data_IF_897389883920
#
_entry.id   IF_897389883920
#
_cell.length_a   1.000
_cell.length_b   1.000
_cell.length_c   1.000
_cell.angle_alpha   90.00
_cell.angle_beta   90.00
_cell.angle_gamma   90.00
#
_symmetry.space_group_name_H-M   'P 1'
#
loop_
_entity.id
_entity.type
_entity.pdbx_description
1 polymer ?
#
# COMPACT_ATOMS: atom_id res chain seq x y z
N UNK A 1 12.00 42.00 8.53
CA UNK A 1 11.34 41.01 9.16
C UNK A 1 10.65 39.91 8.37
N UNK A 2 10.22 40.28 7.20
CA UNK A 2 8.99 39.37 6.25
C UNK A 2 9.84 38.16 5.84
N UNK A 3 10.95 37.70 6.43
CA UNK A 3 11.70 36.34 5.39
C UNK A 3 11.84 35.44 6.10
N UNK A 4 11.30 35.54 7.76
CA UNK A 4 11.32 34.20 8.35
C UNK A 4 10.00 33.71 8.70
N UNK A 5 8.83 34.58 8.05
CA UNK A 5 7.89 33.97 8.10
C UNK A 5 7.34 32.78 7.11
N UNK A 6 7.75 33.00 5.80
CA UNK A 6 7.94 32.60 4.46
C UNK A 6 8.34 31.01 4.44
N UNK A 7 9.70 31.25 5.18
CA UNK A 7 10.81 29.98 4.94
C UNK A 7 10.22 28.87 6.24
N UNK A 8 9.57 29.48 7.44
CA UNK A 8 8.49 28.35 8.34
C UNK A 8 7.29 28.20 7.78
N UNK A 9 6.62 28.69 6.63
CA UNK A 9 5.49 28.23 5.79
C UNK A 9 5.99 26.52 5.16
N UNK A 10 6.67 27.23 4.71
CA UNK A 10 8.29 26.09 3.68
C UNK A 10 8.03 24.45 4.56
N UNK A 11 8.73 24.86 5.56
CA UNK A 11 8.89 23.53 6.58
C UNK A 11 7.54 22.94 6.99
N UNK A 12 6.87 23.99 7.35
CA UNK A 12 5.25 23.19 8.05
C UNK A 12 4.76 22.68 7.30
N UNK A 13 4.90 22.76 5.81
CA UNK A 13 3.93 22.47 4.50
C UNK A 13 4.92 21.29 4.58
N UNK A 14 5.78 21.44 4.36
CA UNK A 14 6.96 20.14 3.94
C UNK A 14 6.16 18.80 5.13
N UNK A 15 6.89 19.59 6.45
CA UNK A 15 6.67 18.57 7.56
C UNK A 15 5.06 17.51 7.22
N UNK A 16 4.17 18.48 6.76
CA UNK A 16 2.82 17.93 6.29
C UNK A 16 1.93 17.36 5.24
N UNK A 17 3.71 17.63 4.16
CA UNK A 17 3.53 16.68 3.01
C UNK A 17 3.75 15.35 3.66
N UNK A 18 5.16 15.16 4.55
CA UNK A 18 5.68 13.97 5.05
C UNK A 18 5.17 13.12 5.69
N UNK A 19 4.20 13.51 6.66
CA UNK A 19 3.20 13.09 7.25
C UNK A 19 2.36 12.14 7.07
N UNK A 20 1.64 12.77 5.48
CA UNK A 20 0.81 12.32 4.63
C UNK A 20 1.34 11.23 3.79
N UNK A 21 2.34 11.59 3.66
CA UNK A 21 3.03 10.33 2.69
C UNK A 21 3.54 9.02 3.64
N UNK A 22 3.65 9.29 4.64
CA UNK A 22 4.16 8.25 5.76
C UNK A 22 2.92 7.22 6.29
N UNK A 23 2.08 7.93 5.88
CA UNK A 23 0.27 7.59 6.36
C UNK A 23 -0.26 6.32 5.23
N UNK A 24 0.54 7.15 4.19
CA UNK A 24 0.34 6.25 2.92
C UNK A 24 0.40 5.42 2.14
N UNK A 25 2.15 5.10 2.91
CA UNK A 25 3.37 4.00 3.26
C UNK A 25 2.41 3.05 3.82
N UNK A 26 2.06 3.84 4.99
CA UNK A 26 1.47 2.75 6.32
C UNK A 26 0.45 1.96 5.63
N UNK A 27 -0.59 2.55 4.75
CA UNK A 27 -1.48 2.01 4.16
C UNK A 27 -1.45 0.63 3.48
N UNK A 28 -0.21 1.37 2.28
CA UNK A 28 0.34 0.30 1.94
C UNK A 28 0.59 -1.15 2.15
N UNK A 29 1.61 -0.80 3.00
CA UNK A 29 2.37 -2.43 4.19
C UNK A 29 0.85 -2.46 4.66
N UNK A 30 0.07 -2.54 5.10
CA UNK A 30 -1.09 -2.86 5.80
C UNK A 30 -1.74 -3.59 4.40
N UNK A 31 -1.75 -3.35 3.08
CA UNK A 31 -2.34 -4.28 2.33
C UNK A 31 -1.25 -5.55 1.75
N UNK A 32 -0.03 -4.93 1.79
CA UNK A 32 1.12 -5.61 1.82
C UNK A 32 0.75 -7.32 2.64
N UNK A 33 1.21 -6.56 4.23
CA UNK A 33 0.62 -7.53 4.70
C UNK A 33 -0.43 -8.63 4.48
N UNK A 34 -1.75 -8.04 4.44
CA UNK A 34 -2.85 -8.52 3.79
C UNK A 34 -2.59 -9.83 2.76
N UNK A 35 -2.46 -9.52 1.81
CA UNK A 35 -1.43 -10.40 0.83
C UNK A 35 -0.94 -11.42 0.98
N UNK A 36 0.14 -11.16 1.62
CA UNK A 36 1.36 -12.24 2.34
C UNK A 36 0.68 -13.44 3.15
N UNK A 37 -0.42 -12.58 4.10
CA UNK A 37 -0.77 -14.06 5.06
C UNK A 37 -2.21 -14.52 4.05
N UNK A 38 -2.81 -13.80 3.08
CA UNK A 38 -4.01 -14.44 1.67
C UNK A 38 -2.39 -15.74 1.38
N UNK A 39 -1.76 -15.06 0.35
CA UNK A 39 -0.58 -15.92 -0.10
C UNK A 39 -0.47 -17.20 0.56
N UNK A 40 0.40 -17.23 1.67
CA UNK A 40 0.71 -18.41 2.80
C UNK A 40 -0.08 -18.95 3.27
N UNK A 41 -1.62 -18.65 3.24
CA UNK A 41 -2.62 -19.50 3.64
C UNK A 41 -2.79 -19.81 2.60
N UNK A 42 -3.34 -19.90 1.24
CA UNK A 42 -3.67 -20.36 -0.40
C UNK A 42 -2.58 -21.32 -0.68
N UNK A 43 -1.37 -21.20 -0.20
CA UNK A 43 -0.07 -21.74 -0.66
C UNK A 43 -0.03 -23.49 0.61
N UNK A 44 -0.50 -23.01 1.62
CA UNK A 44 -0.28 -24.20 2.49
C UNK A 44 -1.74 -25.20 2.22
N UNK A 45 -3.11 -24.36 2.27
CA UNK A 45 -4.18 -25.31 1.70
C UNK A 45 -3.47 -26.21 0.74
N UNK A 46 -3.21 -25.76 -0.74
CA UNK A 46 -2.71 -26.23 -1.98
C UNK A 46 -1.53 -27.26 -1.70
N UNK A 47 -0.93 -27.12 -1.05
CA UNK A 47 -0.02 -27.70 -0.65
C UNK A 47 0.11 -29.33 0.21
N UNK A 48 -1.44 -28.86 1.08
CA UNK A 48 -1.99 -30.42 2.02
C UNK A 48 -2.54 -31.13 1.22
N UNK A 49 -2.19 -32.35 0.68
CA UNK A 49 -3.04 -33.40 0.09
C UNK A 49 -4.19 -33.88 0.87
N UNK A 50 -4.15 -33.88 1.98
CA UNK A 50 -5.41 -33.90 3.56
C UNK A 50 -6.23 -33.14 2.94
N UNK A 51 -6.30 -32.11 2.24
CA UNK A 51 -7.29 -30.67 1.90
C UNK A 51 -7.13 -30.44 0.72
N UNK A 52 -7.59 -31.65 -0.13
CA UNK A 52 -7.87 -31.75 -1.37
C UNK A 52 -9.28 -31.24 -1.61
N UNK A 53 -10.13 -31.44 -0.93
CA UNK A 53 -11.52 -31.09 -0.70
C UNK A 53 -11.51 -29.82 -1.39
N UNK A 54 -11.10 -29.09 -0.39
CA UNK A 54 -10.94 -27.22 -0.53
C UNK A 54 -9.52 -26.70 -1.05
N UNK A 55 -9.07 -27.55 -2.01
CA UNK A 55 -8.31 -27.21 -3.15
C UNK A 55 -8.59 -25.31 -4.10
N UNK A 56 -9.93 -25.50 -4.25
CA UNK A 56 -10.57 -24.67 -4.74
C UNK A 56 -10.34 -23.30 -3.84
N UNK A 57 -10.23 -22.86 -2.54
CA UNK A 57 -10.40 -22.31 -1.58
C UNK A 57 -8.87 -21.83 -2.14
N UNK A 58 -8.27 -22.86 -1.67
CA UNK A 58 -6.77 -22.44 -2.20
C UNK A 58 -6.20 -21.76 -2.80
N UNK A 59 -6.95 -21.77 -4.07
CA UNK A 59 -6.51 -21.38 -5.41
C UNK A 59 -7.09 -20.16 -5.44
N UNK A 60 -8.51 -19.89 -5.00
CA UNK A 60 -9.29 -18.46 -4.49
C UNK A 60 -7.92 -17.71 -3.90
N UNK A 61 -7.79 -18.26 -2.61
CA UNK A 61 -6.44 -17.42 -1.76
C UNK A 61 -5.45 -16.99 -2.53
N UNK A 62 -5.12 -17.51 -3.14
CA UNK A 62 -3.62 -17.48 -3.93
C UNK A 62 -3.88 -16.59 -5.24
N UNK A 63 -5.42 -16.48 -6.24
CA UNK A 63 -5.38 -15.33 -6.91
C UNK A 63 -6.13 -14.08 -6.21
N UNK A 64 -6.37 -14.04 -5.09
CA UNK A 64 -6.83 -12.99 -4.43
C UNK A 64 -5.69 -12.15 -3.69
N UNK A 65 -4.68 -12.83 -3.86
CA UNK A 65 -3.92 -11.90 -3.13
C UNK A 65 -2.80 -11.29 -3.61
N UNK A 66 -3.00 -11.28 -5.01
CA UNK A 66 -2.34 -10.38 -5.92
C UNK A 66 -3.35 -9.21 -6.01
N UNK A 67 -4.29 -9.83 -6.32
CA UNK A 67 -5.76 -8.48 -6.30
C UNK A 67 -5.77 -7.77 -5.62
N UNK A 68 -5.47 -7.61 -4.01
CA UNK A 68 -4.86 -7.11 -2.98
C UNK A 68 -3.94 -6.71 -3.16
N UNK A 69 -3.39 -6.82 -3.28
CA UNK A 69 -1.69 -6.32 -3.76
C UNK A 69 -1.73 -5.14 -5.14
N UNK A 70 -2.30 -5.76 -5.88
CA UNK A 70 -2.28 -4.86 -6.76
C UNK A 70 -3.31 -3.31 -6.87
N UNK A 71 -4.52 -3.56 -5.94
CA UNK A 71 -5.29 -2.11 -5.42
C UNK A 71 -4.55 -1.91 -3.96
N UNK A 72 -3.79 -1.91 -3.25
CA UNK A 72 -2.70 -1.43 -2.27
C UNK A 72 -1.89 -0.52 -3.49
N UNK A 73 -0.85 -1.10 -4.40
CA UNK A 73 -0.28 -0.27 -4.81
C UNK A 73 -0.98 0.83 -5.55
N UNK A 74 -1.57 0.35 -6.56
CA UNK A 74 -2.34 1.28 -7.25
C UNK A 74 -2.98 2.95 -5.95
N UNK A 75 -3.05 2.67 -5.43
CA UNK A 75 -3.64 3.52 -4.25
C UNK A 75 -2.25 4.54 -3.75
N UNK A 76 -1.41 3.84 -3.24
CA UNK A 76 0.44 3.87 -3.07
C UNK A 76 0.37 5.13 -4.65
N UNK A 77 0.57 4.60 -5.49
CA UNK A 77 0.52 5.24 -6.93
C UNK A 77 0.04 6.67 -7.53
N UNK A 78 -1.22 6.39 -7.03
CA UNK A 78 -2.09 7.58 -6.98
C UNK A 78 -1.52 8.49 -6.63
N UNK A 79 -1.23 8.34 -4.87
CA UNK A 79 -1.09 9.62 -4.08
C UNK A 79 0.06 9.90 -4.18
N UNK A 80 1.11 9.42 -4.71
CA UNK A 80 2.59 9.35 -5.56
C UNK A 80 2.29 10.42 -6.73
N UNK A 81 1.82 10.35 -7.64
CA UNK A 81 1.48 11.11 -8.37
C UNK A 81 0.23 12.08 -8.14
N UNK A 82 0.07 12.64 -7.28
CA UNK A 82 -0.86 13.78 -7.39
C UNK A 82 0.20 14.67 -6.70
N UNK A 83 1.14 14.26 -5.96
CA UNK A 83 1.84 15.34 -5.22
C UNK A 83 3.15 15.67 -6.21
N UNK A 84 3.75 14.94 -7.19
CA UNK A 84 4.68 15.23 -8.49
C UNK A 84 4.12 16.30 -9.39
N UNK A 85 2.39 16.01 -9.54
CA UNK A 85 1.87 17.20 -10.35
C UNK A 85 1.59 18.54 -10.04
N UNK A 86 1.90 18.74 -8.98
CA UNK A 86 1.79 20.21 -8.17
C UNK A 86 3.47 20.46 -8.31
N UNK A 87 3.72 20.51 -8.17
CA UNK A 87 5.70 20.58 -7.97
C UNK A 87 6.42 21.34 -8.93
N UNK A 88 5.85 20.72 -10.50
CA UNK A 88 5.96 20.87 -11.68
C UNK A 88 5.58 22.39 -12.35
N UNK A 89 4.97 23.25 -11.75
CA UNK A 89 4.69 24.49 -12.21
C UNK A 89 4.89 25.58 -10.93
#
# INVERSE_FOLDING_TARGET
MAEDENKQLITRDYLAIERTRLANERTFLAYFRTAVVFLSAGFAVVQLEALEEIHLVGWFLLCLSPVILAVGGVRLVQVRRQIRKYYNE
#
